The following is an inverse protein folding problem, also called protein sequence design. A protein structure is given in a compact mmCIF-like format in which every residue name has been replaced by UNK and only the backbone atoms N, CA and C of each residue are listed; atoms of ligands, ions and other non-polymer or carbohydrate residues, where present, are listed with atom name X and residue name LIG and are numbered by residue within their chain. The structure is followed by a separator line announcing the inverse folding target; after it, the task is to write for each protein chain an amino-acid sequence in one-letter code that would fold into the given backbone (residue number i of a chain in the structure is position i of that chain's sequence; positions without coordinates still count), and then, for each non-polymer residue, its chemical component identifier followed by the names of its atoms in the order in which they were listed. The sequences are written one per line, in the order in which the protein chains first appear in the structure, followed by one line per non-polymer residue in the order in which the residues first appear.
data_IF_276005691250
#
_entry.id   IF_276005691250
#
_cell.length_a   1.000
_cell.length_b   1.000
_cell.length_c   1.000
_cell.angle_alpha   90.00
_cell.angle_beta   90.00
_cell.angle_gamma   90.00
#
_symmetry.space_group_name_H-M   'P 1'
#
loop_
_entity.id
_entity.type
_entity.pdbx_description
1 polymer ?
#
# COMPACT_ATOMS: atom_id res chain seq x y z
N UNK A 1 68.87 -48.23 -0.75
CA UNK A 1 69.75 -47.97 0.67
C UNK A 1 70.09 -46.48 0.44
N UNK A 2 70.98 -45.69 1.30
CA UNK A 2 71.55 -44.50 1.45
C UNK A 2 70.81 -42.94 0.28
N UNK A 3 71.00 -42.14 0.90
CA UNK A 3 71.10 -41.34 2.45
C UNK A 3 71.64 -39.84 2.00
N UNK A 4 70.66 -39.25 2.59
CA UNK A 4 71.59 -37.92 2.88
C UNK A 4 71.55 -36.99 1.82
N UNK A 5 71.69 -35.56 1.95
CA UNK A 5 71.38 -34.58 2.90
C UNK A 5 71.31 -33.11 1.85
N UNK A 6 70.87 -32.14 2.44
CA UNK A 6 71.03 -30.84 2.37
C UNK A 6 71.64 -29.64 1.60
N UNK A 7 71.02 -28.65 0.46
CA UNK A 7 71.31 -27.55 1.13
C UNK A 7 70.80 -26.55 0.18
N UNK A 8 70.24 -25.37 1.31
CA UNK A 8 69.89 -24.04 1.55
C UNK A 8 68.98 -23.54 0.58
N UNK A 9 68.17 -22.49 1.11
CA UNK A 9 66.77 -21.55 0.93
C UNK A 9 66.90 -20.77 -0.02
N UNK A 10 65.36 -20.04 -0.04
CA UNK A 10 65.10 -19.18 -0.34
C UNK A 10 65.16 -17.87 -1.70
N UNK A 11 64.74 -16.85 -2.06
CA UNK A 11 63.13 -16.63 -1.62
C UNK A 11 62.23 -15.98 -2.56
N UNK A 12 60.77 -15.71 -1.86
CA UNK A 12 59.85 -14.68 -2.61
C UNK A 12 59.07 -15.27 -3.40
N UNK A 13 57.64 -15.33 -2.18
CA UNK A 13 56.09 -14.92 -2.56
C UNK A 13 55.77 -14.98 -1.15
N UNK A 14 54.77 -13.41 -1.17
CA UNK A 14 54.44 -13.24 -0.21
C UNK A 14 53.02 -14.14 -0.05
N UNK A 15 52.30 -14.34 0.98
CA UNK A 15 51.47 -14.09 1.34
C UNK A 15 50.28 -13.20 1.43
N UNK A 16 49.36 -12.86 0.57
CA UNK A 16 48.37 -12.43 0.70
C UNK A 16 46.77 -12.65 1.51
N UNK A 17 47.22 -11.76 2.99
CA UNK A 17 46.24 -12.47 3.62
C UNK A 17 45.11 -12.04 4.04
N UNK A 18 44.26 -12.72 3.20
CA UNK A 18 42.64 -12.19 3.49
C UNK A 18 41.79 -11.97 4.42
N UNK A 19 41.83 -11.00 5.34
CA UNK A 19 41.68 -10.88 6.81
C UNK A 19 39.64 -10.85 6.75
N UNK A 20 39.32 -12.24 7.34
CA UNK A 20 37.78 -12.49 6.74
C UNK A 20 36.95 -11.54 7.87
N UNK A 21 36.27 -10.98 7.85
CA UNK A 21 35.20 -9.97 8.47
C UNK A 21 33.77 -11.46 8.62
N UNK A 22 33.43 -11.80 9.92
CA UNK A 22 32.47 -12.34 9.42
C UNK A 22 31.30 -12.20 9.19
N UNK A 23 30.66 -12.21 8.22
CA UNK A 23 29.36 -11.31 7.25
C UNK A 23 27.80 -12.21 8.25
N UNK A 24 27.30 -11.16 8.95
CA UNK A 24 25.88 -11.19 9.57
C UNK A 24 25.39 -12.40 8.62
N UNK A 25 24.34 -12.97 9.24
CA UNK A 25 23.28 -14.25 8.58
C UNK A 25 22.36 -12.88 7.94
N UNK A 26 22.14 -13.12 6.72
CA UNK A 26 21.07 -12.50 5.78
C UNK A 26 20.32 -12.63 6.32
N UNK A 27 18.80 -12.26 6.80
CA UNK A 27 17.58 -12.59 6.58
C UNK A 27 17.20 -13.51 6.12
N UNK A 28 16.09 -14.85 5.42
CA UNK A 28 16.05 -15.51 4.22
C UNK A 28 15.44 -14.16 3.48
N UNK A 29 15.50 -14.00 2.18
CA UNK A 29 14.84 -12.91 1.35
C UNK A 29 13.70 -13.67 0.91
N UNK A 30 12.53 -12.81 1.21
CA UNK A 30 11.59 -12.82 0.97
C UNK A 30 10.90 -13.52 -0.63
N UNK A 31 10.78 -15.15 -0.34
CA UNK A 31 10.81 -15.41 -1.72
C UNK A 31 9.05 -15.02 -2.16
N UNK A 32 9.50 -14.48 -3.86
CA UNK A 32 8.56 -13.61 -4.26
C UNK A 32 7.83 -14.86 -4.84
N UNK A 33 6.21 -15.06 -4.20
CA UNK A 33 5.29 -15.78 -4.78
C UNK A 33 5.34 -16.18 -5.91
N UNK A 34 4.85 -16.85 -6.89
CA UNK A 34 4.89 -17.53 -8.22
C UNK A 34 3.49 -16.84 -8.36
N UNK A 35 3.10 -16.62 -10.15
CA UNK A 35 1.96 -15.98 -10.66
C UNK A 35 0.13 -16.41 -10.21
N UNK A 36 0.62 -17.69 -9.48
CA UNK A 36 -0.63 -18.25 -9.16
C UNK A 36 -0.82 -18.22 -7.70
N UNK A 37 0.40 -17.72 -7.00
CA UNK A 37 0.03 -17.76 -5.56
C UNK A 37 -0.88 -16.52 -5.07
N UNK A 38 -1.60 -17.62 -3.90
CA UNK A 38 -2.51 -16.95 -2.62
C UNK A 38 -2.17 -15.96 -2.18
N UNK A 39 -2.30 -14.49 -2.08
CA UNK A 39 -1.38 -13.40 -1.10
C UNK A 39 -2.61 -13.11 -0.23
N UNK A 40 -1.77 -12.83 1.03
CA UNK A 40 -3.02 -12.11 2.05
C UNK A 40 -2.80 -10.24 1.34
N UNK A 41 -3.97 -9.83 1.36
CA UNK A 41 -4.53 -8.28 1.00
C UNK A 41 -5.37 -7.90 1.89
N UNK A 42 -5.39 -7.13 2.55
CA UNK A 42 -5.81 -5.95 3.46
C UNK A 42 -6.95 -5.06 2.09
N UNK A 43 -8.21 -4.99 2.61
CA UNK A 43 -8.88 -4.65 1.64
C UNK A 43 -10.00 -3.54 2.58
N UNK A 44 -9.78 -2.22 2.22
CA UNK A 44 -10.82 -1.26 2.68
C UNK A 44 -12.13 -0.95 1.85
N UNK A 45 -13.21 -0.71 2.19
CA UNK A 45 -14.47 -0.60 1.70
C UNK A 45 -14.94 0.92 2.41
N UNK A 46 -15.28 2.06 1.72
CA UNK A 46 -15.76 3.06 1.75
C UNK A 46 -17.52 3.20 1.24
N UNK A 47 -17.98 3.26 2.16
CA UNK A 47 -19.78 3.65 1.38
C UNK A 47 -20.11 5.17 1.90
N UNK A 48 -21.34 5.28 0.87
CA UNK A 48 -21.86 6.90 1.48
C UNK A 48 -23.20 6.41 2.36
N UNK A 49 -23.43 6.95 3.72
CA UNK A 49 -24.52 6.69 4.09
C UNK A 49 -25.88 7.56 3.14
N UNK A 50 -26.89 6.80 3.19
CA UNK A 50 -28.06 7.50 2.86
C UNK A 50 -27.58 7.92 1.42
N UNK A 51 -27.17 7.47 0.67
CA UNK A 51 -26.22 8.10 -0.93
C UNK A 51 -28.04 7.28 -1.85
N UNK A 52 -28.82 6.42 -1.19
CA UNK A 52 -30.72 7.06 -1.88
C UNK A 52 -31.15 8.12 -1.89
N UNK A 53 -31.41 8.28 -0.91
CA UNK A 53 -31.95 9.65 -0.50
C UNK A 53 -30.82 10.73 -1.36
N UNK A 54 -30.07 10.59 -1.13
CA UNK A 54 -29.17 11.93 -1.86
C UNK A 54 -29.54 12.12 -3.40
N UNK A 55 -29.78 10.53 -4.01
CA UNK A 55 -30.22 10.36 -5.27
C UNK A 55 -31.50 10.77 -5.65
N UNK A 56 -32.16 11.06 -4.50
CA UNK A 56 -33.71 11.65 -5.15
C UNK A 56 -33.29 13.19 -4.63
N UNK A 57 -33.11 13.35 -4.18
CA UNK A 57 -32.91 14.86 -3.94
C UNK A 57 -32.23 15.45 -4.98
N UNK A 58 -31.18 15.11 -5.45
CA UNK A 58 -30.56 16.16 -6.58
C UNK A 58 -30.71 15.39 -7.97
N UNK A 59 -31.02 16.27 -8.83
CA UNK A 59 -30.76 16.03 -9.68
C UNK A 59 -29.42 15.51 -10.55
N UNK A 60 -29.95 14.33 -11.22
CA UNK A 60 -29.11 13.28 -12.35
C UNK A 60 -27.65 13.98 -12.71
N UNK A 61 -27.39 15.53 -12.96
CA UNK A 61 -26.34 15.81 -13.37
C UNK A 61 -24.93 16.39 -12.16
N UNK A 62 -25.81 17.00 -11.34
CA UNK A 62 -25.33 17.74 -9.90
C UNK A 62 -25.12 16.10 -9.02
N UNK A 63 -25.69 15.44 -8.97
CA UNK A 63 -25.09 14.02 -8.10
C UNK A 63 -24.25 13.40 -9.27
N UNK A 64 -24.20 13.21 -10.11
CA UNK A 64 -22.72 12.79 -10.74
C UNK A 64 -21.46 14.14 -10.72
N UNK A 65 -22.14 14.79 -11.01
CA UNK A 65 -20.55 15.86 -10.63
C UNK A 65 -19.96 15.97 -8.57
N UNK A 66 -20.98 16.00 -7.80
CA UNK A 66 -20.59 15.38 -6.82
C UNK A 66 -20.32 14.36 -6.19
N UNK A 67 -20.52 13.29 -6.86
CA UNK A 67 -20.08 11.86 -6.29
C UNK A 67 -18.84 11.51 -7.23
N UNK A 68 -18.08 12.33 -8.43
CA UNK A 68 -16.92 12.03 -9.17
C UNK A 68 -16.29 12.88 -8.15
N UNK A 69 -16.33 14.03 -7.96
CA UNK A 69 -15.36 14.72 -6.47
C UNK A 69 -15.49 14.02 -5.47
N UNK A 70 -15.90 12.70 -4.60
CA UNK A 70 -16.21 12.44 -3.93
C UNK A 70 -15.13 11.17 -3.89
N UNK A 71 -15.33 10.34 -5.36
CA UNK A 71 -14.39 9.69 -5.70
C UNK A 71 -12.75 9.97 -5.68
N UNK A 72 -12.94 11.17 -6.41
CA UNK A 72 -11.43 11.62 -7.02
C UNK A 72 -10.70 11.89 -5.24
N UNK A 73 -11.42 12.48 -4.48
CA UNK A 73 -10.88 13.17 -3.33
C UNK A 73 -10.41 11.12 -2.45
N UNK A 74 -11.43 10.75 -2.32
CA UNK A 74 -10.73 9.90 -1.57
C UNK A 74 -9.66 8.49 -2.51
N UNK A 75 -9.95 8.45 -3.53
CA UNK A 75 -9.11 7.47 -4.52
C UNK A 75 -7.43 8.07 -3.99
N UNK A 76 -7.49 9.43 -4.28
CA UNK A 76 -6.26 10.19 -4.01
C UNK A 76 -5.79 9.97 -2.74
N UNK A 77 -6.37 9.89 -1.29
CA UNK A 77 -5.94 9.16 -0.25
C UNK A 77 -5.41 7.56 -0.12
N UNK A 78 -6.13 6.92 -0.91
CA UNK A 78 -5.96 5.45 -1.43
C UNK A 78 -4.59 5.55 -1.90
N UNK A 79 -4.30 6.29 -2.96
CA UNK A 79 -3.28 6.42 -3.56
C UNK A 79 -1.69 6.45 -2.78
N UNK A 80 -2.10 8.22 -2.37
CA UNK A 80 -1.03 8.30 -0.91
C UNK A 80 -0.62 7.50 0.23
N UNK A 81 -1.23 6.58 0.31
CA UNK A 81 -1.43 5.39 1.53
C UNK A 81 -0.64 3.92 0.51
N UNK A 82 -0.42 4.16 -0.48
CA UNK A 82 0.00 3.01 -1.31
C UNK A 82 -0.92 1.58 -1.40
N UNK A 83 -2.21 2.34 -1.34
CA UNK A 83 -3.54 1.29 -2.00
C UNK A 83 -3.98 1.55 -3.29
N UNK A 84 -4.47 0.34 -3.87
CA UNK A 84 -4.98 0.67 -5.26
C UNK A 84 -6.36 0.31 -5.26
N UNK A 85 -7.30 1.70 -6.10
CA UNK A 85 -8.57 1.42 -6.14
C UNK A 85 -9.05 0.71 -7.14
N UNK A 86 -9.57 -0.80 -6.37
CA UNK A 86 -9.67 -1.60 -7.29
C UNK A 86 -11.08 -1.73 -8.48
N UNK A 87 -12.17 -1.13 -7.68
CA UNK A 87 -13.47 -1.42 -7.79
C UNK A 87 -14.59 0.08 -7.32
N UNK A 88 -15.56 0.82 -8.41
CA UNK A 88 -16.71 1.55 -7.70
C UNK A 88 -17.75 0.95 -7.71
N UNK A 89 -18.61 0.15 -6.89
CA UNK A 89 -19.28 -0.32 -6.50
C UNK A 89 -20.70 0.44 -6.36
N UNK A 90 -21.63 1.26 -6.92
CA UNK A 90 -22.37 2.18 -6.80
C UNK A 90 -21.90 3.60 -6.31
N UNK A 91 -22.02 3.59 -4.85
CA UNK A 91 -21.43 4.80 -4.45
C UNK A 91 -20.53 4.15 -2.69
N UNK A 92 -20.32 3.06 -3.10
CA UNK A 92 -18.94 2.91 -2.18
C UNK A 92 -17.97 2.37 -3.06
N UNK A 93 -16.36 2.59 -2.44
CA UNK A 93 -15.31 2.74 -3.06
C UNK A 93 -14.41 1.37 -2.51
N UNK A 94 -14.07 0.42 -3.21
CA UNK A 94 -13.01 -1.03 -2.83
C UNK A 94 -11.89 -0.75 -3.22
N UNK A 95 -10.70 -0.22 -2.16
CA UNK A 95 -9.23 -0.30 -2.30
C UNK A 95 -8.50 -1.54 -1.85
N UNK A 96 -8.03 -2.14 -2.26
CA UNK A 96 -6.31 -3.36 -2.19
C UNK A 96 -5.29 -2.28 -1.70
N UNK A 97 -4.72 -3.16 -0.62
CA UNK A 97 -3.71 -2.83 -0.10
C UNK A 97 -2.73 -4.27 -0.21
N UNK A 98 -1.72 -4.52 -0.49
CA UNK A 98 -0.80 -5.49 -0.89
C UNK A 98 -0.74 -5.79 -2.29
N UNK A 99 -1.09 -5.43 -2.57
CA UNK A 99 -1.21 -5.45 -4.30
C UNK A 99 -0.46 -4.32 -5.23
N UNK A 100 0.66 -5.04 -6.17
CA UNK A 100 1.08 -6.23 -6.80
C UNK A 100 1.74 -6.92 -6.02
N UNK A 101 2.82 -6.12 -4.92
CA UNK A 101 3.00 -6.50 -3.59
C UNK A 101 2.96 -6.06 -2.60
N UNK A 102 3.00 -7.33 -1.75
CA UNK A 102 2.58 -7.43 -0.06
C UNK A 102 3.59 -6.70 0.79
N UNK A 103 2.98 -5.99 1.70
CA UNK A 103 3.87 -5.13 2.97
C UNK A 103 3.43 -5.72 4.46
N UNK A 104 4.58 -6.30 5.13
CA UNK A 104 3.97 -6.26 6.71
C UNK A 104 3.14 -5.35 7.22
N UNK A 105 2.80 -3.60 6.85
CA UNK A 105 2.44 -2.46 6.65
C UNK A 105 0.94 -2.75 6.28
N UNK A 106 0.61 -3.47 5.09
CA UNK A 106 -0.79 -2.94 4.20
C UNK A 106 -1.58 -2.87 5.49
N UNK A 107 -2.15 -3.44 6.67
CA UNK A 107 -2.99 -2.97 7.36
C UNK A 107 -3.45 -1.74 7.97
N UNK A 108 -1.99 -1.37 8.21
CA UNK A 108 -1.60 0.01 9.54
C UNK A 108 -1.75 1.09 8.11
N UNK A 109 -1.27 0.87 6.50
CA UNK A 109 -1.86 1.76 5.40
C UNK A 109 -3.37 2.04 5.13
N UNK A 110 -3.90 0.85 5.18
CA UNK A 110 -5.66 1.12 4.93
C UNK A 110 -6.23 1.61 6.13
N UNK A 111 -5.85 1.44 7.38
CA UNK A 111 -6.20 2.28 8.42
C UNK A 111 -6.28 4.06 8.66
N UNK A 112 -4.31 3.83 8.65
CA UNK A 112 -4.13 5.70 8.19
C UNK A 112 -5.26 5.79 7.13
N UNK A 113 -5.18 5.48 5.79
CA UNK A 113 -5.72 6.02 5.00
C UNK A 113 -7.67 6.07 5.06
N UNK A 114 -7.92 4.99 5.93
CA UNK A 114 -9.13 5.19 6.43
C UNK A 114 -9.50 6.50 7.11
N UNK A 115 -8.51 7.19 8.31
CA UNK A 115 -8.45 7.85 8.89
C UNK A 115 -8.48 9.40 7.73
N UNK A 116 -7.83 9.36 7.02
CA UNK A 116 -7.24 10.76 6.37
C UNK A 116 -8.26 11.09 5.26
N UNK A 117 -9.48 9.77 5.00
CA UNK A 117 -10.72 9.65 4.24
C UNK A 117 -11.46 10.52 5.01
N UNK A 118 -11.62 10.68 6.09
CA UNK A 118 -12.57 11.22 7.05
C UNK A 118 -12.43 12.73 7.29
N UNK A 119 -11.08 13.13 7.28
CA UNK A 119 -10.69 14.32 7.42
C UNK A 119 -10.60 14.76 5.70
N UNK A 120 -10.45 14.43 4.78
CA UNK A 120 -10.71 14.86 3.29
C UNK A 120 -11.87 15.10 3.42
N UNK A 121 -13.02 14.01 3.48
CA UNK A 121 -14.26 14.35 3.41
C UNK A 121 -14.95 15.05 4.18
N UNK A 122 -14.44 15.86 5.25
CA UNK A 122 -14.64 16.61 6.40
C UNK A 122 -14.72 18.02 5.49
N UNK A 123 -13.31 17.94 4.95
CA UNK A 123 -12.93 19.39 3.84
C UNK A 123 -14.17 19.54 2.77
N UNK A 124 -14.16 18.14 2.22
CA UNK A 124 -14.78 18.82 0.76
C UNK A 124 -16.36 18.86 0.64
N UNK A 125 -16.84 18.62 2.45
CA UNK A 125 -18.46 18.72 2.72
C UNK A 125 -18.23 20.08 3.13
N UNK A 126 -17.50 20.80 3.39
CA UNK A 126 -17.55 22.34 3.35
C UNK A 126 -17.71 22.53 1.47
N UNK A 127 -17.05 22.40 0.71
CA UNK A 127 -17.41 22.69 -0.57
C UNK A 127 -18.80 22.17 -1.47
N UNK A 128 -19.35 21.24 -0.50
CA UNK A 128 -20.23 20.94 -0.93
C UNK A 128 -21.49 21.27 -0.18
N UNK A 129 -21.56 21.74 0.85
CA UNK A 129 -22.16 22.35 1.50
C UNK A 129 -22.85 23.99 1.01
N UNK A 130 -21.60 24.44 0.31
CA UNK A 130 -21.85 25.49 -0.48
C UNK A 130 -22.21 25.63 -1.48
N UNK A 131 -21.91 24.42 -2.41
CA UNK A 131 -22.37 24.08 -4.47
C UNK A 131 -23.63 23.68 -4.07
N UNK A 132 -24.61 22.45 -3.40
CA UNK A 132 -25.46 21.92 -3.09
C UNK A 132 -26.53 21.74 -1.77
N UNK A 133 -25.54 22.34 -0.85
CA UNK A 133 -26.66 22.36 0.24
C UNK A 133 -26.52 21.25 0.75
N UNK A 134 -25.69 20.37 0.50
CA UNK A 134 -25.74 19.17 1.40
C UNK A 134 -24.08 18.51 1.96
N UNK A 135 -24.15 17.04 3.12
CA UNK A 135 -23.17 17.11 3.49
C UNK A 135 -23.26 15.49 3.41
N UNK A 136 -22.05 15.03 3.52
CA UNK A 136 -21.84 13.69 3.67
C UNK A 136 -21.29 13.05 4.49
N UNK A 137 -21.89 11.98 4.65
CA UNK A 137 -21.14 10.73 5.40
C UNK A 137 -20.78 9.96 4.95
N UNK A 138 -19.67 8.89 5.51
CA UNK A 138 -19.26 7.16 4.61
C UNK A 138 -19.05 6.68 6.06
N UNK A 139 -19.63 5.42 5.43
CA UNK A 139 -18.70 4.26 6.50
C UNK A 139 -17.56 3.57 6.26
N UNK A 140 -16.66 3.52 6.51
CA UNK A 140 -15.37 2.49 6.53
C UNK A 140 -14.97 1.29 6.70
N UNK A 141 -15.03 0.27 6.38
CA UNK A 141 -14.71 -0.96 6.91
C UNK A 141 -13.20 -1.46 6.09
N UNK A 142 -12.65 -1.94 7.14
CA UNK A 142 -11.22 -2.78 6.86
C UNK A 142 -11.20 -4.13 7.24
N UNK A 143 -10.60 -4.93 6.15
CA UNK A 143 -10.69 -6.81 6.45
C UNK A 143 -9.16 -6.95 5.92
#
# INVERSE_FOLDING_TARGET
MSSDNHLRPNPKRRPKVASSVPAKPAAPAARQPGPDARKTVTILFADIVDSSRLSLSLDPEALRNLLSRYFGELSAVVQRHGGIVNNYIGDAIMAVFGMPFVHEDDALRAVRAAVEMRETLAILNHELEAGWGVRLMNRIGIN
#
